data_IF_565642855143
#
_entry.id   IF_565642855143
#
_cell.length_a   1.000
_cell.length_b   1.000
_cell.length_c   1.000
_cell.angle_alpha   90.00
_cell.angle_beta   90.00
_cell.angle_gamma   90.00
#
_symmetry.space_group_name_H-M   'P 1'
#
loop_
_entity.id
_entity.type
_entity.pdbx_description
1 polymer ?
#
# COMPACT_ATOMS: atom_id res chain seq x y z
N UNK A 1 67.09 30.23 -28.09
CA UNK A 1 66.52 28.96 -27.94
C UNK A 1 65.89 28.64 -26.64
N UNK A 2 66.03 29.28 -25.44
CA UNK A 2 65.03 28.43 -24.28
C UNK A 2 64.01 28.61 -23.86
N UNK A 3 63.57 30.16 -24.54
CA UNK A 3 61.97 30.29 -24.31
C UNK A 3 61.32 29.98 -25.37
N UNK A 4 61.93 29.24 -26.43
CA UNK A 4 60.74 28.43 -27.48
C UNK A 4 60.16 27.70 -26.80
N UNK A 5 60.70 26.40 -26.05
CA UNK A 5 60.57 25.10 -25.63
C UNK A 5 59.87 25.19 -24.53
N UNK A 6 59.75 26.31 -23.50
CA UNK A 6 59.05 26.89 -22.80
C UNK A 6 57.41 27.38 -22.98
N UNK A 7 57.24 28.04 -24.12
CA UNK A 7 56.11 28.48 -25.06
C UNK A 7 55.41 27.21 -25.15
N UNK A 8 55.96 26.22 -26.34
CA UNK A 8 55.16 24.89 -26.60
C UNK A 8 54.55 23.97 -25.62
N UNK A 9 55.32 23.73 -24.01
CA UNK A 9 54.94 23.29 -22.85
C UNK A 9 53.59 23.59 -22.27
N UNK A 10 53.98 24.87 -22.23
CA UNK A 10 52.61 25.76 -21.65
C UNK A 10 51.59 25.89 -22.46
N UNK A 11 51.49 25.60 -24.12
CA UNK A 11 50.55 25.71 -24.82
C UNK A 11 49.66 24.26 -25.16
N UNK A 12 50.93 23.25 -24.68
CA UNK A 12 50.33 21.66 -24.60
C UNK A 12 50.21 21.44 -23.35
N UNK A 13 50.55 22.22 -21.71
CA UNK A 13 49.59 21.85 -20.74
C UNK A 13 48.26 22.65 -20.60
N UNK A 14 47.62 23.96 -21.38
CA UNK A 14 46.68 24.50 -21.86
C UNK A 14 45.57 23.64 -22.75
N UNK A 15 46.29 22.90 -23.76
CA UNK A 15 45.42 21.90 -24.37
C UNK A 15 45.28 20.91 -24.16
N UNK A 16 45.90 20.68 -22.87
CA UNK A 16 45.50 19.38 -22.07
C UNK A 16 44.53 19.62 -21.06
N UNK A 17 44.60 20.67 -20.89
CA UNK A 17 43.35 21.55 -19.82
C UNK A 17 41.99 21.41 -19.82
N UNK A 18 41.66 21.41 -21.48
CA UNK A 18 40.62 21.75 -22.11
C UNK A 18 40.12 20.72 -22.29
N UNK A 19 40.95 19.42 -22.22
CA UNK A 19 40.37 18.35 -22.98
C UNK A 19 39.61 17.26 -21.63
N UNK A 20 40.54 18.21 -20.37
CA UNK A 20 39.74 17.42 -19.06
C UNK A 20 37.93 17.85 -18.78
N UNK A 21 37.79 18.60 -19.38
CA UNK A 21 36.65 18.66 -19.03
C UNK A 21 35.20 18.02 -20.07
N UNK A 22 35.19 16.82 -19.69
CA UNK A 22 34.09 15.93 -20.30
C UNK A 22 33.42 15.94 -19.15
N UNK A 23 32.34 16.66 -18.86
CA UNK A 23 31.43 17.06 -17.95
C UNK A 23 30.60 16.16 -18.62
N UNK A 24 30.69 14.48 -17.33
CA UNK A 24 29.45 13.71 -17.56
C UNK A 24 28.31 14.26 -16.90
N UNK A 25 27.22 14.74 -17.51
CA UNK A 25 26.04 15.13 -17.56
C UNK A 25 25.93 13.43 -16.61
N UNK A 26 25.73 13.91 -15.41
CA UNK A 26 24.52 13.17 -14.59
C UNK A 26 23.36 13.17 -15.51
N UNK A 27 22.86 11.97 -15.65
CA UNK A 27 21.69 11.83 -16.15
C UNK A 27 20.67 11.88 -14.37
N UNK A 28 20.27 13.36 -14.41
CA UNK A 28 19.26 13.79 -13.47
C UNK A 28 18.24 13.02 -13.43
N UNK A 29 18.18 12.03 -13.91
CA UNK A 29 16.49 11.11 -13.53
C UNK A 29 16.38 11.67 -12.53
N UNK A 30 14.83 12.60 -11.81
CA UNK A 30 14.41 12.76 -10.95
C UNK A 30 13.94 11.05 -10.65
N UNK A 31 13.04 10.94 -11.22
CA UNK A 31 12.39 9.96 -11.13
C UNK A 31 12.04 8.83 -12.75
N UNK A 32 11.90 7.88 -12.98
CA UNK A 32 11.50 7.41 -14.13
C UNK A 32 9.71 6.69 -13.98
N UNK A 33 9.72 6.92 -15.81
CA UNK A 33 7.89 6.24 -15.47
C UNK A 33 7.67 4.63 -16.15
N UNK A 34 7.28 4.30 -14.94
CA UNK A 34 7.16 2.21 -15.19
C UNK A 34 6.01 1.97 -16.23
N UNK A 35 5.15 2.90 -15.64
CA UNK A 35 3.80 2.58 -16.59
C UNK A 35 3.15 4.12 -16.89
N UNK A 36 1.75 3.63 -17.50
CA UNK A 36 0.97 5.22 -17.74
C UNK A 36 -0.30 4.48 -17.75
N UNK A 37 -1.15 4.69 -16.68
CA UNK A 37 -2.85 4.25 -17.48
C UNK A 37 -3.47 5.64 -16.86
N UNK A 38 -4.53 5.83 -17.93
CA UNK A 38 -5.14 7.06 -18.68
C UNK A 38 -3.55 8.12 -18.63
N UNK A 39 -3.98 8.90 -17.70
CA UNK A 39 -3.45 10.59 -17.87
C UNK A 39 -2.48 10.47 -16.54
N UNK A 40 -2.46 9.14 -15.93
CA UNK A 40 -1.60 8.80 -14.50
C UNK A 40 -0.42 8.19 -14.97
N UNK A 41 1.01 8.79 -14.34
CA UNK A 41 2.31 7.76 -14.67
C UNK A 41 2.01 7.09 -13.42
N UNK A 42 2.63 5.68 -13.30
CA UNK A 42 3.11 5.27 -12.34
C UNK A 42 4.84 5.50 -11.86
N UNK A 43 5.43 5.92 -11.51
CA UNK A 43 6.72 6.10 -11.01
C UNK A 43 7.93 4.76 -10.32
N UNK A 44 8.49 4.71 -10.99
CA UNK A 44 9.77 3.51 -9.79
C UNK A 44 9.94 3.82 -8.77
N UNK A 45 9.98 5.15 -8.06
CA UNK A 45 9.99 5.78 -6.68
C UNK A 45 8.53 5.14 -5.91
N UNK A 46 7.68 4.76 -6.82
CA UNK A 46 6.57 4.35 -5.77
C UNK A 46 6.51 2.77 -6.28
N UNK A 47 7.03 2.31 -7.40
CA UNK A 47 7.21 0.97 -7.43
C UNK A 47 8.41 -0.06 -6.19
N UNK A 48 9.06 0.75 -5.91
CA UNK A 48 10.07 0.80 -4.95
C UNK A 48 9.57 0.64 -3.77
N UNK A 49 8.97 2.06 -3.19
CA UNK A 49 8.20 2.32 -2.04
C UNK A 49 7.33 1.11 -1.69
N UNK A 50 6.60 0.78 -2.38
CA UNK A 50 4.95 -0.24 -2.41
C UNK A 50 6.22 -1.92 -2.50
N UNK A 51 7.51 -1.79 -2.86
CA UNK A 51 8.15 -3.41 -2.89
C UNK A 51 9.04 -3.60 -1.69
N UNK A 52 9.13 -1.98 -0.93
CA UNK A 52 9.68 -2.00 0.54
C UNK A 52 8.91 -2.72 1.77
N UNK A 53 7.86 -1.78 1.25
CA UNK A 53 6.76 -1.73 2.22
C UNK A 53 5.72 -2.99 2.39
N UNK A 54 5.78 -4.03 1.25
CA UNK A 54 5.97 -5.42 1.03
C UNK A 54 6.72 -6.35 1.70
N UNK A 55 7.75 -6.07 1.77
CA UNK A 55 9.17 -6.85 2.08
C UNK A 55 9.02 -6.64 3.90
N UNK A 56 8.65 -5.50 4.03
CA UNK A 56 8.66 -5.03 5.65
C UNK A 56 7.51 -6.36 6.32
N UNK A 57 6.24 -5.99 5.89
CA UNK A 57 4.94 -7.00 5.93
C UNK A 57 5.07 -8.20 5.47
N UNK A 58 6.56 -8.75 5.31
CA UNK A 58 6.40 -9.99 5.15
C UNK A 58 5.60 -10.51 4.39
N UNK A 59 5.28 -9.65 3.33
CA UNK A 59 4.59 -10.17 1.51
C UNK A 59 5.34 -11.00 0.90
N UNK A 60 4.91 -12.64 0.17
CA UNK A 60 5.48 -12.78 -0.97
C UNK A 60 4.20 -12.41 -2.43
N UNK A 61 5.54 -12.42 -2.93
CA UNK A 61 4.68 -12.20 -4.38
C UNK A 61 4.69 -13.45 -5.63
N UNK A 62 3.29 -13.93 -5.78
CA UNK A 62 3.26 -14.70 -6.80
C UNK A 62 3.89 -14.07 -8.30
N UNK A 63 5.17 -14.31 -8.36
CA UNK A 63 6.15 -13.54 -9.82
C UNK A 63 6.74 -12.63 -9.65
N UNK A 64 7.83 -11.78 -10.01
CA UNK A 64 8.51 -10.73 -9.68
C UNK A 64 7.79 -9.92 -9.60
N UNK A 65 8.11 -8.79 -8.52
CA UNK A 65 7.61 -7.52 -7.67
C UNK A 65 7.73 -6.67 -8.77
N UNK A 66 8.68 -6.25 -9.73
CA UNK A 66 8.49 -5.12 -10.34
C UNK A 66 7.47 -5.85 -12.02
N UNK A 67 6.98 -6.84 -11.81
CA UNK A 67 5.55 -6.85 -12.83
C UNK A 67 4.31 -6.61 -11.82
N UNK A 68 4.52 -7.41 -10.90
CA UNK A 68 3.36 -7.18 -9.58
C UNK A 68 2.59 -6.21 -9.15
N UNK A 69 3.92 -5.71 -8.85
CA UNK A 69 3.31 -4.37 -7.87
C UNK A 69 2.95 -2.97 -9.02
N UNK A 70 3.32 -2.70 -9.93
CA UNK A 70 2.93 -1.84 -11.17
C UNK A 70 1.19 -2.06 -11.67
N UNK A 71 1.59 -3.19 -11.55
CA UNK A 71 0.13 -3.51 -12.08
C UNK A 71 -1.15 -3.85 -10.83
N UNK A 72 -0.82 -3.75 -9.49
CA UNK A 72 -1.61 -3.20 -8.40
C UNK A 72 -1.84 -2.22 -8.48
N UNK A 73 -1.03 -0.98 -8.70
CA UNK A 73 -0.66 0.32 -8.76
C UNK A 73 -1.61 0.58 -10.13
N UNK A 74 -1.59 0.24 -10.98
CA UNK A 74 -2.41 0.79 -12.03
C UNK A 74 -4.04 0.34 -11.63
N UNK A 75 -3.99 -1.22 -11.14
CA UNK A 75 -5.74 -1.69 -11.02
C UNK A 75 -6.34 -0.74 -10.05
N UNK A 76 -5.65 0.34 -8.93
CA UNK A 76 -5.70 1.23 -7.86
C UNK A 76 -6.36 2.31 -8.28
N UNK A 77 -5.22 2.76 -9.42
CA UNK A 77 -5.50 4.25 -10.25
C UNK A 77 -6.63 3.87 -11.12
N UNK A 78 -6.72 2.61 -11.61
CA UNK A 78 -8.86 2.52 -12.42
C UNK A 78 -9.65 2.87 -11.58
N UNK A 79 -9.39 2.16 -10.30
CA UNK A 79 -10.59 2.24 -8.80
C UNK A 79 -10.79 3.99 -9.06
N UNK A 80 -9.69 4.49 -8.55
CA UNK A 80 -9.72 5.67 -8.31
C UNK A 80 -10.16 6.73 -9.32
N UNK A 81 -10.12 6.04 -10.54
CA UNK A 81 -10.43 7.08 -11.73
C UNK A 81 -12.19 6.96 -12.01
N UNK A 82 -12.54 5.73 -12.13
CA UNK A 82 -13.68 5.45 -11.69
C UNK A 82 -14.78 5.94 -10.55
N UNK A 83 -14.16 5.98 -9.35
CA UNK A 83 -14.21 6.49 -8.43
C UNK A 83 -14.73 8.25 -8.40
N UNK A 84 -13.93 8.44 -9.32
CA UNK A 84 -14.18 10.09 -9.67
C UNK A 84 -15.28 10.00 -10.59
N UNK A 85 -15.57 9.27 -11.51
CA UNK A 85 -16.35 9.54 -12.51
C UNK A 85 -18.20 8.97 -11.86
N UNK A 86 -17.94 8.03 -10.94
CA UNK A 86 -19.29 7.38 -10.39
C UNK A 86 -19.46 8.83 -9.07
N UNK A 87 -18.55 9.93 -8.95
CA UNK A 87 -19.18 10.96 -7.65
C UNK A 87 -18.81 10.45 -6.23
N UNK A 88 -17.83 9.53 -6.21
CA UNK A 88 -17.78 8.43 -4.45
C UNK A 88 -17.37 9.20 -3.91
N UNK A 89 -18.08 9.88 -2.93
CA UNK A 89 -17.25 10.58 -1.93
C UNK A 89 -17.21 9.82 -0.14
N UNK A 90 -16.30 10.18 0.39
CA UNK A 90 -15.50 9.99 1.35
C UNK A 90 -15.73 10.63 2.26
N UNK A 91 -16.67 10.39 3.87
CA UNK A 91 -17.03 11.37 4.70
C UNK A 91 -15.56 11.63 5.27
N UNK A 92 -15.63 12.97 6.01
CA UNK A 92 -13.88 13.41 6.24
C UNK A 92 -14.35 12.39 8.13
N UNK A 93 -14.80 12.03 8.57
CA UNK A 93 -14.77 11.82 9.79
C UNK A 93 -14.48 10.35 9.96
N UNK A 94 -14.58 9.53 8.37
CA UNK A 94 -13.63 8.28 8.31
C UNK A 94 -12.13 8.53 8.10
N UNK A 95 -11.74 9.33 7.24
CA UNK A 95 -10.56 9.77 6.92
C UNK A 95 -10.00 9.69 8.37
N UNK A 96 -10.86 10.87 9.01
CA UNK A 96 -10.02 10.95 10.34
C UNK A 96 -9.76 9.48 11.61
N UNK A 97 -10.61 8.70 11.35
CA UNK A 97 -10.93 7.89 12.43
C UNK A 97 -9.43 6.48 11.89
N UNK A 98 -9.62 6.58 10.55
CA UNK A 98 -8.28 5.92 9.55
C UNK A 98 -6.73 6.18 10.14
N UNK A 99 -7.19 7.56 10.26
CA UNK A 99 -5.55 8.32 10.79
C UNK A 99 -5.20 8.29 11.44
N UNK A 100 -6.17 8.30 12.43
CA UNK A 100 -6.02 8.44 13.96
C UNK A 100 -5.15 6.63 14.49
N UNK A 101 -6.39 5.72 13.68
CA UNK A 101 -5.84 4.53 13.89
C UNK A 101 -4.41 4.25 13.29
N UNK A 102 -4.53 4.69 12.07
CA UNK A 102 -2.88 4.15 11.52
C UNK A 102 -1.96 5.41 12.80
N UNK A 103 -2.13 6.07 12.41
CA UNK A 103 -1.06 6.79 13.72
C UNK A 103 -0.52 6.51 15.29
N UNK A 104 -1.95 5.87 15.76
CA UNK A 104 -1.82 4.94 17.11
C UNK A 104 -0.77 3.15 16.92
N UNK A 105 -1.14 2.77 15.75
CA UNK A 105 -0.64 2.06 15.40
C UNK A 105 0.99 2.03 15.27
N UNK A 106 1.55 3.06 14.56
CA UNK A 106 2.59 3.04 14.05
C UNK A 106 3.39 3.71 15.25
N UNK A 107 2.86 4.68 17.06
CA UNK A 107 3.53 4.96 17.92
C UNK A 107 3.66 3.49 18.89
N UNK A 108 2.48 2.81 18.47
CA UNK A 108 2.36 1.56 19.18
C UNK A 108 3.81 0.19 18.84
N UNK A 109 3.91 0.49 17.77
CA UNK A 109 4.94 -0.41 17.02
C UNK A 109 6.29 0.12 16.97
N UNK A 110 6.48 1.57 16.72
CA UNK A 110 7.69 1.93 17.01
C UNK A 110 7.83 2.60 18.59
N UNK A 111 7.09 2.44 19.42
CA UNK A 111 6.91 2.74 20.77
C UNK A 111 7.08 3.99 21.25
N UNK A 112 7.12 5.35 20.22
CA UNK A 112 6.35 7.00 20.88
C UNK A 112 6.30 7.63 19.94
N UNK A 113 5.75 8.68 20.02
CA UNK A 113 5.58 9.46 19.15
C UNK A 113 6.73 10.59 18.66
N UNK A 114 7.79 10.64 19.02
CA UNK A 114 9.06 11.01 19.01
C UNK A 114 10.02 10.15 17.98
N UNK A 115 9.99 8.85 18.54
CA UNK A 115 10.81 7.54 17.25
C UNK A 115 10.06 7.82 16.23
N UNK A 116 8.49 7.91 16.15
CA UNK A 116 7.65 8.22 14.72
C UNK A 116 8.46 9.21 14.01
N UNK A 117 8.42 10.77 14.19
CA UNK A 117 8.49 11.24 13.83
C UNK A 117 10.53 11.25 13.40
N UNK A 118 11.16 10.79 14.56
CA UNK A 118 12.78 10.46 14.28
C UNK A 118 12.83 9.45 12.79
N UNK A 119 11.99 8.21 12.89
CA UNK A 119 12.10 7.42 11.87
C UNK A 119 11.54 7.48 10.59
N UNK A 120 10.33 8.21 10.34
CA UNK A 120 10.04 8.88 8.96
C UNK A 120 10.56 10.32 8.92
N UNK A 121 11.79 11.14 9.78
CA UNK A 121 12.06 12.24 9.38
C UNK A 121 11.31 13.02 8.81
N UNK A 122 9.99 13.42 9.59
CA UNK A 122 8.91 14.05 9.52
C UNK A 122 7.99 14.50 10.84
N UNK A 123 7.59 15.53 11.30
CA UNK A 123 6.68 15.86 12.21
C UNK A 123 5.08 15.27 12.04
N UNK A 124 4.98 15.32 13.30
CA UNK A 124 3.69 14.21 13.44
C UNK A 124 2.47 14.98 12.87
N UNK A 125 2.57 16.32 12.34
CA UNK A 125 1.32 16.88 11.42
C UNK A 125 1.87 16.53 9.81
N UNK A 126 3.32 16.58 9.40
CA UNK A 126 3.28 16.17 8.60
C UNK A 126 3.08 14.44 8.11
N UNK A 127 3.18 13.46 9.00
CA UNK A 127 2.93 12.16 9.00
C UNK A 127 1.46 11.84 8.88
N UNK A 128 0.18 12.52 9.87
CA UNK A 128 -0.28 12.78 9.62
C UNK A 128 -1.40 13.34 8.23
N UNK A 129 -0.89 14.14 7.30
CA UNK A 129 -1.14 14.85 6.37
C UNK A 129 -0.96 14.09 5.59
N UNK A 130 -0.11 12.87 5.00
CA UNK A 130 0.44 11.92 3.84
C UNK A 130 -0.88 11.18 4.42
N UNK A 131 -0.70 10.43 5.41
CA UNK A 131 -1.74 9.70 5.90
C UNK A 131 -3.33 9.90 5.71
N UNK A 132 -3.77 10.68 6.15
CA UNK A 132 -5.17 11.47 5.35
C UNK A 132 -5.01 11.36 3.91
N UNK A 133 -4.00 11.97 3.11
CA UNK A 133 -4.60 11.69 1.27
C UNK A 133 -4.03 10.14 1.15
N UNK A 134 -3.50 9.19 1.95
CA UNK A 134 -3.79 7.76 1.52
C UNK A 134 -5.01 7.46 1.85
N UNK A 135 -5.40 7.66 3.37
CA UNK A 135 -6.57 6.95 3.63
C UNK A 135 -7.86 7.58 3.00
N UNK A 136 -7.79 8.79 2.22
CA UNK A 136 -8.73 8.75 1.32
C UNK A 136 -8.95 8.24 0.30
N UNK A 137 -7.54 8.03 -0.32
CA UNK A 137 -7.76 7.40 -1.66
C UNK A 137 -7.93 5.97 -1.89
N UNK A 138 -7.36 5.12 -0.09
CA UNK A 138 -7.77 3.85 0.08
C UNK A 138 -9.52 3.74 0.16
N UNK A 139 -9.67 4.68 1.28
CA UNK A 139 -11.67 4.61 1.29
C UNK A 139 -12.37 4.58 -0.17
N UNK A 140 -12.05 5.66 -0.96
CA UNK A 140 -12.49 5.56 -2.33
C UNK A 140 -12.44 4.46 -3.35
N UNK A 141 -11.13 3.60 -3.29
CA UNK A 141 -10.97 2.36 -3.39
C UNK A 141 -11.67 1.66 -2.90
N UNK A 142 -11.94 1.13 -1.65
CA UNK A 142 -12.78 0.32 -0.93
C UNK A 142 -14.39 0.88 -1.54
N UNK A 143 -14.98 1.84 -1.41
CA UNK A 143 -16.24 1.95 -1.42
C UNK A 143 -16.34 1.65 -3.05
N UNK A 144 -15.80 2.38 -3.81
CA UNK A 144 -15.77 1.68 -5.40
C UNK A 144 -15.79 0.16 -5.37
N UNK A 145 -15.17 -0.67 -5.01
CA UNK A 145 -14.96 -2.29 -4.85
C UNK A 145 -16.52 -2.27 -4.47
N UNK A 146 -16.94 -2.36 -3.17
CA UNK A 146 -18.05 -2.07 -2.53
C UNK A 146 -19.47 -2.13 -3.20
N UNK A 147 -19.16 -0.79 -4.24
CA UNK A 147 -20.60 -0.50 -5.53
C UNK A 147 -20.71 -1.66 -6.26
N UNK A 148 -18.98 -2.08 -6.82
CA UNK A 148 -19.15 -2.88 -7.71
C UNK A 148 -19.61 -4.43 -7.25
N UNK A 149 -19.70 -4.90 -6.47
CA UNK A 149 -19.94 -5.85 -5.98
C UNK A 149 -20.96 -6.50 -4.64
N UNK A 150 -21.46 -5.44 -4.49
CA UNK A 150 -22.74 -5.02 -3.25
C UNK A 150 -24.15 -5.21 -4.28
N UNK A 151 -24.21 -5.49 -5.58
CA UNK A 151 -25.88 -5.96 -5.72
C UNK A 151 -25.57 -7.62 -6.36
N UNK A 152 -24.22 -8.12 -6.76
CA UNK A 152 -23.98 -9.52 -6.19
C UNK A 152 -25.00 -10.45 -5.50
N UNK A 153 -25.45 -11.18 -5.78
CA UNK A 153 -26.79 -11.57 -4.47
C UNK A 153 -26.58 -13.47 -5.10
N UNK A 154 -26.47 -14.10 -4.01
CA UNK A 154 -25.86 -15.54 -3.91
C UNK A 154 -26.65 -16.27 -3.29
N UNK A 155 -27.06 -16.82 -3.97
CA UNK A 155 -28.63 -17.73 -4.05
C UNK A 155 -27.72 -19.24 -2.80
N UNK A 156 -28.33 -19.61 -2.06
CA UNK A 156 -28.27 -20.82 -1.38
C UNK A 156 -28.11 -22.07 -2.27
N UNK A 157 -29.05 -21.87 -3.48
CA UNK A 157 -29.03 -23.14 -4.39
C UNK A 157 -27.09 -23.24 -5.11
N UNK A 158 -26.46 -21.53 -5.29
CA UNK A 158 -24.82 -21.47 -5.74
C UNK A 158 -24.39 -22.01 -4.84
N UNK A 159 -24.25 -21.24 -3.36
CA UNK A 159 -23.48 -21.66 -2.65
C UNK A 159 -23.14 -23.57 -2.44
N UNK A 160 -24.15 -24.66 -2.24
CA UNK A 160 -24.62 -25.45 -2.64
C UNK A 160 -23.57 -26.11 -3.33
N UNK A 161 -23.73 -25.59 -5.13
CA UNK A 161 -22.87 -26.44 -6.05
C UNK A 161 -21.56 -26.20 -6.13
N UNK A 162 -21.24 -25.02 -5.37
CA UNK A 162 -20.14 -24.51 -5.52
C UNK A 162 -19.01 -25.19 -4.38
N UNK A 163 -19.82 -25.89 -3.08
CA UNK A 163 -19.25 -26.60 -2.09
C UNK A 163 -19.15 -27.94 -2.40
N UNK A 164 -20.45 -28.58 -3.51
CA UNK A 164 -20.50 -29.83 -4.46
C UNK A 164 -19.24 -30.14 -4.75
N UNK A 165 -18.99 -29.20 -5.78
CA UNK A 165 -17.54 -28.73 -6.90
C UNK A 165 -16.36 -28.52 -6.25
N UNK A 166 -16.20 -28.72 -5.49
CA UNK A 166 -15.24 -28.69 -4.04
C UNK A 166 -14.12 -29.80 -4.31
N UNK A 167 -12.96 -30.11 -4.30
CA UNK A 167 -11.93 -31.28 -4.14
C UNK A 167 -11.88 -31.43 -2.81
N UNK A 168 -12.17 -32.92 -2.37
CA UNK A 168 -12.24 -33.05 -1.18
C UNK A 168 -11.68 -33.13 -0.40
N UNK A 169 -10.21 -33.06 -0.98
CA UNK A 169 -8.82 -32.46 0.03
C UNK A 169 -8.78 -30.92 0.40
N UNK A 170 -10.17 -29.87 -0.03
CA UNK A 170 -10.21 -28.48 0.39
C UNK A 170 -11.31 -28.48 0.91
N UNK A 171 -12.20 -29.53 1.34
CA UNK A 171 -13.22 -29.41 2.33
C UNK A 171 -12.33 -28.92 3.95
N UNK A 172 -12.90 -28.34 4.39
CA UNK A 172 -12.50 -28.15 5.82
C UNK A 172 -13.28 -29.16 6.95
N UNK A 173 -11.87 -29.99 7.82
CA UNK A 173 -12.58 -30.91 8.75
C UNK A 173 -13.18 -30.16 9.77
N UNK A 174 -14.90 -29.98 9.90
CA UNK A 174 -15.73 -29.39 11.36
C UNK A 174 -16.02 -30.95 11.92
N UNK A 175 -14.92 -30.66 13.04
CA UNK A 175 -15.77 -32.02 14.21
C UNK A 175 -17.10 -31.31 15.19
N UNK A 176 -17.61 -32.70 15.06
CA UNK A 176 -19.09 -32.67 15.59
C UNK A 176 -19.10 -31.57 16.60
N UNK A 177 -20.11 -30.76 16.97
CA UNK A 177 -20.54 -29.87 17.83
C UNK A 177 -21.45 -30.07 18.38
N UNK A 178 -21.51 -30.18 19.80
CA UNK A 178 -22.92 -29.84 20.28
C UNK A 178 -23.02 -29.24 21.25
N UNK A 179 -24.30 -28.19 21.34
CA UNK A 179 -24.39 -27.27 22.34
C UNK A 179 -25.29 -28.06 23.54
N UNK A 180 -25.12 -28.18 24.15
CA UNK A 180 -26.09 -28.77 25.81
C UNK A 180 -26.98 -27.46 26.72
N UNK A 181 -28.06 -27.35 26.61
CA UNK A 181 -28.46 -26.35 27.31
C UNK A 181 -29.23 -26.89 28.79
N UNK A 182 -29.18 -26.78 29.73
CA UNK A 182 -29.20 -26.98 30.95
C UNK A 182 -30.17 -26.34 31.43
N UNK A 183 -31.67 -26.79 32.08
CA UNK A 183 -33.08 -25.99 32.27
C UNK A 183 -32.99 -26.72 33.77
N UNK A 184 -32.66 -25.58 34.79
CA UNK A 184 -32.59 -25.96 36.48
C UNK A 184 -33.82 -25.14 37.23
N UNK A 185 -34.95 -25.81 37.65
CA UNK A 185 -35.90 -25.14 38.22
C UNK A 185 -35.76 -25.60 39.96
N UNK A 186 -35.59 -24.91 40.77
CA UNK A 186 -35.46 -25.18 42.02
C UNK A 186 -37.14 -25.62 42.32
N UNK A 187 -37.67 -26.67 42.95
CA UNK A 187 -39.18 -26.93 43.51
C UNK A 187 -39.44 -25.56 44.77
N UNK A 188 -40.59 -24.95 44.84
CA UNK A 188 -40.96 -24.37 46.10
C UNK A 188 -41.54 -25.15 46.32
N UNK A 189 -40.93 -25.65 47.85
CA UNK A 189 -42.07 -26.20 48.83
C UNK A 189 -42.80 -25.42 49.91
N UNK A 190 -43.84 -25.19 49.70
CA UNK A 190 -44.62 -24.57 50.39
C UNK A 190 -43.99 -24.40 52.01
N UNK A 191 -43.88 -23.48 52.92
CA UNK A 191 -43.58 -23.50 53.94
C UNK A 191 -45.07 -23.93 54.79
N UNK A 192 -45.59 -25.15 55.28
CA UNK A 192 -46.90 -25.44 55.96
C UNK A 192 -46.98 -25.07 57.68
N UNK A 193 -47.87 -23.97 57.30
CA UNK A 193 -47.75 -23.13 58.61
C UNK A 193 -48.41 -23.73 59.89
#
# INVERSE_FOLDING_TARGET
MKNFMNFKFVVLCALALMTGSAVYGQDNVIDEVVWVVGDEAILKSEVEEARMSAAYEGRKFDGDPYCVIPEEIAVQKLFLHQAALDSIEVPESEVIQRVDYMTNMYIANIGSREKMEEYFNKTSSQIRETLRENAREGLKVQKMQQKLVGEIKITPAEVRRYFKDLPQDSIPYIPTQVEVQIITQQPKIPLEE
#
